data_IF_107255185855
#
_entry.id   IF_107255185855
#
_cell.length_a   1.000
_cell.length_b   1.000
_cell.length_c   1.000
_cell.angle_alpha   90.00
_cell.angle_beta   90.00
_cell.angle_gamma   90.00
#
_symmetry.space_group_name_H-M   'P 1'
#
loop_
_entity.id
_entity.type
_entity.pdbx_description
1 polymer ?
#
# COMPACT_ATOMS: atom_id res chain seq x y z
N UNK A 1 1.10 3.82 5.54
CA UNK A 1 -0.42 3.77 5.25
C UNK A 1 -0.82 4.26 4.10
N UNK A 2 -0.93 3.90 3.13
CA UNK A 2 -1.67 4.35 2.25
C UNK A 2 -3.04 4.59 1.47
N UNK A 3 -3.71 5.80 0.96
CA UNK A 3 -5.19 5.65 0.54
C UNK A 3 -5.06 5.93 -1.11
N UNK A 4 -5.12 5.06 -1.72
CA UNK A 4 -5.66 4.86 -2.67
C UNK A 4 -6.77 5.03 -3.78
N UNK A 5 -6.54 6.10 -4.50
CA UNK A 5 -8.41 6.05 -5.50
C UNK A 5 -7.54 5.99 -7.34
N UNK A 6 -8.68 5.40 -8.16
CA UNK A 6 -8.47 5.34 -9.45
C UNK A 6 -8.51 7.20 -10.10
N UNK A 7 -7.15 6.83 -11.22
CA UNK A 7 -7.18 8.42 -12.01
C UNK A 7 -8.77 8.30 -12.08
N UNK A 8 -9.33 7.26 -13.52
CA UNK A 8 -10.57 6.96 -14.20
C UNK A 8 -11.05 6.25 -13.89
N UNK A 9 -12.24 6.01 -14.64
CA UNK A 9 -13.06 5.10 -14.87
C UNK A 9 -12.16 3.82 -15.20
N UNK A 10 -11.51 4.00 -16.96
CA UNK A 10 -10.72 3.25 -17.81
C UNK A 10 -9.92 2.39 -17.17
N UNK A 11 -9.07 3.29 -16.01
CA UNK A 11 -7.98 2.80 -15.56
C UNK A 11 -8.35 1.62 -14.13
N UNK A 12 -9.81 2.22 -13.87
CA UNK A 12 -10.43 1.03 -12.65
C UNK A 12 -10.78 -0.18 -13.19
N UNK A 13 -11.36 -0.20 -14.30
CA UNK A 13 -11.54 -1.49 -15.43
C UNK A 13 -10.55 -2.24 -15.81
N UNK A 14 -9.36 -1.89 -16.19
CA UNK A 14 -8.21 -2.00 -16.79
C UNK A 14 -7.96 -3.12 -15.60
N UNK A 15 -7.67 -2.40 -14.26
CA UNK A 15 -7.26 -2.91 -13.08
C UNK A 15 -8.07 -3.97 -12.63
N UNK A 16 -9.43 -4.26 -12.99
CA UNK A 16 -9.94 -4.89 -12.64
C UNK A 16 -10.59 -5.89 -13.20
N UNK A 17 -9.94 -6.21 -14.51
CA UNK A 17 -9.57 -7.25 -15.53
C UNK A 17 -8.52 -8.07 -15.65
N UNK A 18 -7.49 -7.56 -14.74
CA UNK A 18 -6.17 -8.76 -14.34
C UNK A 18 -6.59 -9.05 -13.47
N UNK A 19 -6.12 -10.16 -13.58
CA UNK A 19 -6.35 -11.47 -12.42
C UNK A 19 -4.85 -12.47 -11.67
N UNK A 20 -4.62 -11.68 -10.74
CA UNK A 20 -2.98 -12.25 -10.26
C UNK A 20 -2.87 -12.55 -8.95
N UNK A 21 -2.70 -13.68 -8.30
CA UNK A 21 -2.76 -14.50 -7.20
C UNK A 21 -1.85 -13.20 -6.02
N UNK A 22 -2.24 -13.49 -4.82
CA UNK A 22 -1.61 -12.76 -3.37
C UNK A 22 0.38 -13.12 -4.17
N UNK A 23 0.63 -13.88 -4.42
CA UNK A 23 1.62 -14.43 -4.41
C UNK A 23 2.93 -13.24 -5.13
N UNK A 24 2.19 -13.07 -6.47
CA UNK A 24 2.56 -12.27 -7.67
C UNK A 24 2.59 -10.47 -7.36
N UNK A 25 1.32 -10.08 -6.56
CA UNK A 25 1.01 -9.26 -5.92
C UNK A 25 1.64 -8.72 -5.00
N UNK A 26 2.41 -9.16 -4.34
CA UNK A 26 3.39 -8.88 -2.87
C UNK A 26 4.90 -9.16 -3.80
N UNK A 27 4.63 -9.63 -4.79
CA UNK A 27 6.40 -9.56 -5.51
C UNK A 27 6.45 -8.65 -6.07
N UNK A 28 5.57 -8.14 -6.76
CA UNK A 28 5.18 -6.87 -7.40
C UNK A 28 5.66 -5.71 -6.89
N UNK A 29 5.03 -5.82 -5.35
CA UNK A 29 4.71 -4.37 -4.92
C UNK A 29 6.16 -4.17 -4.15
N UNK A 30 7.33 -4.57 -4.39
CA UNK A 30 8.30 -4.67 -3.58
C UNK A 30 9.76 -4.22 -4.17
N UNK A 31 10.73 -3.43 -3.31
CA UNK A 31 11.73 -3.61 -4.35
C UNK A 31 12.92 -2.94 -3.07
N UNK A 32 13.90 -2.84 -3.48
CA UNK A 32 14.92 -3.08 -1.80
C UNK A 32 14.59 -1.74 -0.75
N UNK A 33 13.81 -0.32 -1.49
CA UNK A 33 13.46 0.59 -0.54
C UNK A 33 11.93 1.15 -0.09
N UNK A 34 11.63 -0.24 -0.56
CA UNK A 34 9.91 -0.26 -0.06
C UNK A 34 9.32 -1.76 -0.43
N UNK A 35 8.43 -1.96 0.55
CA UNK A 35 7.39 -2.98 0.29
C UNK A 35 6.37 -3.04 0.83
N UNK A 36 4.90 -3.28 0.02
CA UNK A 36 3.72 -3.39 0.79
C UNK A 36 3.34 -4.86 1.64
N UNK A 37 3.20 -4.50 3.02
CA UNK A 37 2.69 -5.60 3.58
C UNK A 37 1.69 -5.82 3.50
N UNK A 38 0.04 -5.56 3.40
CA UNK A 38 -0.65 -5.97 3.88
C UNK A 38 -1.67 -4.84 2.52
N UNK A 39 -3.17 -5.19 2.07
CA UNK A 39 -3.64 -4.83 0.92
C UNK A 39 -5.28 -4.44 1.26
N UNK A 40 -6.02 -3.78 1.38
CA UNK A 40 -7.41 -3.91 1.41
C UNK A 40 -7.74 -3.30 0.57
N UNK A 41 -9.36 -3.60 -0.57
CA UNK A 41 -10.28 -3.05 -1.22
C UNK A 41 -10.72 -2.91 -0.75
N UNK A 42 -11.35 -1.37 -0.79
CA UNK A 42 -13.06 -0.80 -0.87
C UNK A 42 -13.81 -0.88 -1.49
N UNK A 43 -14.93 -0.32 -1.03
CA UNK A 43 -16.05 -0.42 -2.26
C UNK A 43 -16.12 -0.42 -3.65
N UNK A 44 -15.67 0.65 -3.57
CA UNK A 44 -15.45 0.94 -5.40
C UNK A 44 -14.76 2.28 -5.92
N UNK A 45 -14.16 3.17 -4.49
CA UNK A 45 -13.65 4.35 -5.02
C UNK A 45 -11.97 4.56 -4.72
N UNK A 46 -12.11 3.20 -3.34
CA UNK A 46 -10.63 3.56 -2.63
C UNK A 46 -10.15 2.45 -1.92
N UNK A 47 -8.89 2.20 -2.09
CA UNK A 47 -8.63 1.02 -1.75
C UNK A 47 -7.10 1.34 -0.86
N UNK A 48 -6.87 0.66 -0.18
CA UNK A 48 -5.81 1.06 1.16
C UNK A 48 -4.38 -0.05 1.06
N UNK A 49 -3.38 0.54 1.40
CA UNK A 49 -1.93 -0.44 1.49
C UNK A 49 -0.99 0.01 2.69
N UNK A 50 -0.79 -0.97 3.44
CA UNK A 50 0.49 -0.78 4.40
C UNK A 50 1.60 -1.40 3.70
N UNK A 51 2.57 -0.43 3.78
CA UNK A 51 3.66 -0.18 3.61
C UNK A 51 4.94 -0.16 4.29
N UNK A 52 5.88 -0.34 4.28
CA UNK A 52 7.62 -0.83 4.97
C UNK A 52 8.36 0.07 4.14
N UNK A 53 8.73 1.09 4.18
CA UNK A 53 9.61 2.16 3.29
C UNK A 53 10.83 3.01 3.65
N UNK A 54 11.63 2.81 2.89
CA UNK A 54 12.45 3.72 3.30
C UNK A 54 12.05 5.73 3.47
N UNK A 55 10.93 6.15 2.82
CA UNK A 55 10.37 7.46 2.55
C UNK A 55 9.33 7.11 1.37
N UNK A 56 8.86 8.41 1.45
CA UNK A 56 7.26 8.34 0.91
C UNK A 56 7.60 8.20 -0.61
N UNK A 57 8.93 8.84 -1.04
CA UNK A 57 9.40 8.28 -2.52
C UNK A 57 9.82 7.50 -3.11
N UNK A 58 10.03 6.50 -2.03
CA UNK A 58 10.35 5.36 -2.36
C UNK A 58 9.60 4.03 -2.79
N UNK A 59 8.15 4.56 -1.93
CA UNK A 59 6.85 3.88 -2.35
C UNK A 59 6.59 4.20 -3.59
N UNK A 60 6.57 5.91 -3.82
CA UNK A 60 6.24 6.34 -5.84
C UNK A 60 6.95 5.83 -6.59
N UNK A 61 8.28 5.40 -6.24
CA UNK A 61 9.08 4.82 -7.00
C UNK A 61 8.85 3.04 -7.21
N UNK A 62 8.21 2.61 -6.54
CA UNK A 62 7.69 1.14 -6.49
C UNK A 62 6.40 1.05 -7.49
N UNK A 63 5.61 1.98 -7.38
CA UNK A 63 4.41 2.16 -7.88
C UNK A 63 4.52 2.53 -9.44
N UNK A 64 5.21 3.44 -9.40
CA UNK A 64 5.85 3.86 -10.96
C UNK A 64 6.80 2.27 -11.55
N UNK A 65 7.50 1.97 -10.76
CA UNK A 65 7.97 0.37 -11.48
C UNK A 65 7.82 -0.64 -12.02
N UNK A 66 6.03 -0.54 -11.11
CA UNK A 66 5.41 -1.77 -10.86
C UNK A 66 3.72 -1.06 -12.22
N UNK A 67 4.13 0.09 -12.79
CA UNK A 67 2.87 0.98 -13.76
C UNK A 67 2.02 0.92 -13.40
N UNK A 68 1.82 1.12 -11.90
CA UNK A 68 0.29 1.61 -11.75
C UNK A 68 0.59 3.42 -11.46
N UNK A 69 1.27 4.18 -11.39
CA UNK A 69 1.69 5.69 -11.56
C UNK A 69 0.44 6.09 -12.21
N UNK A 70 0.10 5.84 -13.67
CA UNK A 70 -0.61 6.42 -14.13
C UNK A 70 -2.15 5.90 -14.07
N UNK A 71 -2.81 5.04 -13.23
CA UNK A 71 -3.60 4.21 -13.11
C UNK A 71 -4.43 5.04 -11.49
N UNK A 72 -3.91 5.16 -10.39
CA UNK A 72 -4.08 5.49 -9.41
C UNK A 72 -3.27 6.41 -9.07
N UNK A 73 -4.59 7.57 -8.00
CA UNK A 73 -3.90 8.44 -7.00
C UNK A 73 -3.45 7.51 -5.48
N UNK A 74 -2.35 8.49 -5.08
CA UNK A 74 -1.73 7.28 -3.95
C UNK A 74 -1.49 8.89 -2.77
N UNK A 75 -2.23 8.72 -2.06
CA UNK A 75 -1.55 9.06 -0.65
C UNK A 75 -0.91 8.71 0.32
N UNK A 76 -0.07 8.85 0.47
CA UNK A 76 1.12 7.87 1.72
C UNK A 76 0.86 9.07 3.32
N UNK A 77 0.60 8.13 4.14
CA UNK A 77 0.68 8.68 5.47
C UNK A 77 1.47 7.64 6.43
N UNK A 78 2.78 8.50 7.37
CA UNK A 78 3.59 7.74 7.33
C UNK A 78 2.85 7.58 9.07
N UNK A 79 2.45 6.24 9.54
CA UNK A 79 2.26 5.47 10.52
C UNK A 79 3.24 5.00 11.55
N UNK A 80 4.48 5.42 12.19
CA UNK A 80 5.32 4.94 13.33
C UNK A 80 5.15 4.06 13.72
N UNK A 81 3.68 3.63 14.20
CA UNK A 81 3.48 2.73 15.02
C UNK A 81 2.44 1.91 14.71
N UNK A 82 2.68 0.93 14.47
CA UNK A 82 1.53 -0.41 14.06
C UNK A 82 1.16 -1.78 15.15
N UNK A 83 0.32 -2.22 15.47
CA UNK A 83 0.14 -3.26 16.51
C UNK A 83 -1.11 -4.03 15.95
N UNK A 84 -1.05 -5.56 15.97
CA UNK A 84 -2.25 -6.08 15.26
C UNK A 84 -2.60 -7.09 16.39
N UNK A 85 -3.82 -7.65 16.24
CA UNK A 85 -4.27 -8.35 17.29
C UNK A 85 -3.83 -9.64 16.71
N UNK A 86 -3.58 -9.92 15.70
CA UNK A 86 -3.03 -11.54 14.66
C UNK A 86 -1.42 -11.76 15.50
N UNK A 87 -0.79 -10.71 16.20
CA UNK A 87 0.77 -10.61 16.76
C UNK A 87 0.41 -9.92 17.98
N UNK A 88 -0.38 -10.11 18.83
CA UNK A 88 0.08 -9.72 20.28
C UNK A 88 1.45 -9.74 20.90
N UNK A 89 1.79 -8.64 21.91
CA UNK A 89 2.45 -8.86 22.09
C UNK A 89 2.27 -7.94 23.89
N UNK A 90 3.16 -8.04 24.76
CA UNK A 90 3.09 -7.54 26.47
C UNK A 90 4.15 -6.01 26.17
N UNK A 91 4.67 -5.55 24.77
CA UNK A 91 5.34 -4.68 25.12
C UNK A 91 4.27 -3.34 25.38
N UNK A 92 4.25 -2.59 26.11
CA UNK A 92 3.51 -1.14 26.28
C UNK A 92 3.34 -0.15 24.94
N UNK A 93 1.94 0.00 24.36
CA UNK A 93 2.02 1.07 23.46
C UNK A 93 2.85 2.30 23.81
N UNK A 94 3.67 3.06 22.95
CA UNK A 94 4.69 3.61 23.10
C UNK A 94 4.12 4.87 22.75
N UNK A 95 3.95 6.46 23.84
CA UNK A 95 3.43 7.93 23.23
C UNK A 95 4.50 8.31 22.30
N UNK A 96 3.50 8.32 20.69
CA UNK A 96 4.55 8.70 19.43
C UNK A 96 4.77 10.41 20.05
N UNK A 97 4.80 11.09 21.14
CA UNK A 97 4.44 12.86 21.15
C UNK A 97 5.80 12.81 22.35
N UNK A 98 6.33 11.78 22.99
CA UNK A 98 7.33 11.43 23.85
C UNK A 98 8.68 11.91 23.70
#
# INVERSE_FOLDING_TARGET
MCTHTWQNDEAKNTAMAISITDKDFFATYKTDRAECLQHWMGDNEFFFCHWFAESEDAIHEALELAGDSEMILTLPYETPRYISSTAITDTALVNLFE
#
